data_IF_868941538279
#
_entry.id   IF_868941538279
#
_cell.length_a   1.000
_cell.length_b   1.000
_cell.length_c   1.000
_cell.angle_alpha   90.00
_cell.angle_beta   90.00
_cell.angle_gamma   90.00
#
_symmetry.space_group_name_H-M   'P 1'
#
loop_
_entity.id
_entity.type
_entity.pdbx_description
1 polymer ?
#
# COMPACT_ATOMS: atom_id res chain seq x y z
N UNK A 1 3.57 6.70 0.75
CA UNK A 1 2.81 7.72 0.63
C UNK A 1 1.39 6.89 1.09
N UNK A 2 -0.03 7.35 1.84
CA UNK A 2 -0.75 6.75 2.00
C UNK A 2 -1.96 7.66 1.84
N UNK A 3 -3.13 7.15 1.65
CA UNK A 3 -4.11 8.05 1.73
C UNK A 3 -5.17 8.51 0.36
N UNK A 4 -5.95 9.70 0.37
CA UNK A 4 -6.76 9.83 -1.36
C UNK A 4 -5.47 10.63 -2.24
N UNK A 5 -6.46 10.86 -3.45
CA UNK A 5 -5.45 11.68 -4.41
C UNK A 5 -4.94 12.86 -4.06
N UNK A 6 -6.25 13.82 -3.11
CA UNK A 6 -5.95 15.01 -2.94
C UNK A 6 -4.80 15.35 -2.05
N UNK A 7 -4.80 13.91 -0.91
CA UNK A 7 -4.12 14.01 0.20
C UNK A 7 -2.11 13.56 -0.30
N UNK A 8 -2.64 13.05 -1.37
CA UNK A 8 -1.39 12.61 -1.46
C UNK A 8 -0.60 13.56 -2.54
N UNK A 9 -1.62 14.03 -3.64
CA UNK A 9 -1.26 15.46 -4.26
C UNK A 9 -0.25 16.45 -3.16
N UNK A 10 -0.99 16.75 -2.32
CA UNK A 10 -0.94 17.81 -0.72
C UNK A 10 0.89 17.59 -0.88
N UNK A 11 1.07 16.30 -0.14
CA UNK A 11 2.13 15.59 0.31
C UNK A 11 3.08 15.83 -0.79
N UNK A 12 2.95 15.57 -1.51
CA UNK A 12 3.97 15.40 -2.81
C UNK A 12 4.72 16.99 -2.99
N UNK A 13 3.70 18.44 -3.04
CA UNK A 13 3.90 18.89 -3.03
C UNK A 13 4.84 20.19 -2.29
N UNK A 14 4.48 19.16 -0.86
CA UNK A 14 5.23 20.19 0.31
C UNK A 14 6.29 19.02 0.50
N UNK A 15 6.62 17.96 -0.26
CA UNK A 15 8.18 17.37 -0.39
C UNK A 15 8.99 17.45 -1.51
N UNK A 16 8.32 18.18 -2.37
CA UNK A 16 9.35 18.52 -3.73
C UNK A 16 9.08 19.73 -4.64
N UNK A 17 9.98 19.82 -4.71
CA UNK A 17 9.68 20.96 -5.91
C UNK A 17 9.13 20.86 -6.98
N UNK A 18 8.32 22.18 -7.59
CA UNK A 18 6.95 21.56 -8.72
C UNK A 18 7.69 20.89 -10.20
N UNK A 19 9.67 21.72 -10.48
CA UNK A 19 9.60 21.04 -11.22
C UNK A 19 10.98 19.68 -10.78
N UNK A 20 10.90 19.02 -9.95
CA UNK A 20 11.61 18.42 -9.89
C UNK A 20 10.73 16.75 -10.58
N UNK A 21 12.07 16.06 -11.21
CA UNK A 21 11.62 15.41 -11.98
C UNK A 21 11.52 14.24 -11.37
N UNK A 22 10.43 13.29 -10.92
CA UNK A 22 10.00 12.41 -10.18
C UNK A 22 9.41 10.95 -10.34
N UNK A 23 9.68 10.08 -10.00
CA UNK A 23 8.99 8.67 -10.49
C UNK A 23 8.14 8.29 -9.45
N UNK A 24 6.90 7.68 -9.03
CA UNK A 24 6.13 7.24 -8.50
C UNK A 24 5.48 6.12 -8.35
N UNK A 25 5.41 4.98 -7.95
CA UNK A 25 4.60 3.83 -7.76
C UNK A 25 3.36 3.73 -6.74
N UNK A 26 2.50 3.47 -7.40
CA UNK A 26 0.91 3.53 -6.58
C UNK A 26 0.38 2.03 -6.69
N UNK A 27 -0.40 2.15 -5.44
CA UNK A 27 -0.90 0.98 -5.02
C UNK A 27 -2.24 1.29 -4.87
N UNK A 28 -3.69 0.58 -5.46
CA UNK A 28 -4.95 0.51 -5.39
C UNK A 28 -5.38 -0.72 -4.62
N UNK A 29 -6.59 -0.67 -3.86
CA UNK A 29 -7.07 -1.81 -3.13
C UNK A 29 -7.48 -2.37 -4.39
N UNK A 30 -8.01 -2.25 -5.77
CA UNK A 30 -7.84 -3.25 -6.65
C UNK A 30 -6.66 -4.22 -6.83
N UNK A 31 -5.75 -3.21 -6.99
CA UNK A 31 -4.33 -4.32 -6.78
C UNK A 31 -3.98 -5.16 -6.11
N UNK A 32 -4.49 -4.65 -4.87
CA UNK A 32 -3.89 -5.94 -3.31
C UNK A 32 -4.95 -6.64 -3.99
N UNK A 33 -6.27 -6.61 -4.56
CA UNK A 33 -7.12 -7.69 -4.68
C UNK A 33 -6.60 -8.62 -5.61
N UNK A 34 -5.91 -8.55 -6.52
CA UNK A 34 -5.61 -8.86 -7.70
C UNK A 34 -4.30 -9.51 -7.53
N UNK A 35 -3.02 -9.12 -6.42
CA UNK A 35 -2.28 -9.70 -5.82
C UNK A 35 -2.93 -10.62 -5.03
N UNK A 36 -3.83 -10.74 -4.46
CA UNK A 36 -4.34 -11.64 -3.50
C UNK A 36 -5.87 -12.60 -3.63
N UNK A 37 -6.14 -12.45 -5.27
CA UNK A 37 -7.16 -13.03 -5.81
C UNK A 37 -7.64 -14.55 -5.08
N UNK A 38 -6.97 -15.24 -4.74
CA UNK A 38 -7.03 -16.32 -3.76
C UNK A 38 -7.37 -16.46 -2.51
N UNK A 39 -7.00 -15.26 -1.82
CA UNK A 39 -7.35 -15.31 -0.12
C UNK A 39 -8.88 -14.58 -0.43
N UNK A 40 -9.39 -14.18 -1.54
CA UNK A 40 -10.63 -13.21 -1.45
C UNK A 40 -10.87 -12.34 -0.18
N UNK A 41 -9.98 -11.08 -0.04
CA UNK A 41 -9.98 -9.86 1.07
C UNK A 41 -11.25 -9.01 1.29
N UNK A 42 -11.54 -8.56 2.21
CA UNK A 42 -12.67 -7.58 2.16
C UNK A 42 -11.84 -6.29 1.65
N UNK A 43 -12.71 -5.30 1.29
CA UNK A 43 -12.34 -4.11 0.92
C UNK A 43 -11.76 -3.43 2.16
N UNK A 44 -11.76 -3.19 3.13
CA UNK A 44 -11.32 -3.26 4.74
C UNK A 44 -10.01 -3.82 4.68
N UNK A 45 -9.75 -5.04 4.41
CA UNK A 45 -8.86 -5.57 4.49
C UNK A 45 -7.58 -5.34 3.47
N UNK A 46 -8.29 -5.14 2.12
CA UNK A 46 -7.40 -4.48 1.24
C UNK A 46 -6.66 -3.28 1.53
N UNK A 47 -7.52 -2.26 2.18
CA UNK A 47 -6.94 -0.88 2.66
C UNK A 47 -6.27 -1.15 3.42
N UNK A 48 -6.65 -1.80 4.60
CA UNK A 48 -5.22 -1.99 5.51
C UNK A 48 -3.87 -2.67 5.30
N UNK A 49 -3.97 -3.40 4.35
CA UNK A 49 -2.56 -3.79 3.79
C UNK A 49 -2.17 -2.28 2.91
N UNK A 50 -2.82 -1.77 2.45
CA UNK A 50 -2.52 -0.28 1.68
C UNK A 50 -1.54 0.66 2.98
N UNK A 51 -2.26 0.71 3.89
CA UNK A 51 -1.51 1.51 4.60
C UNK A 51 -0.41 0.79 5.37
N UNK A 52 -0.55 -0.46 5.36
CA UNK A 52 1.16 -1.16 5.65
C UNK A 52 2.24 -1.55 4.86
N UNK A 53 1.73 -0.93 3.07
CA UNK A 53 2.57 -0.90 2.42
C UNK A 53 3.47 0.80 2.41
N UNK A 54 2.18 1.13 2.47
CA UNK A 54 3.08 2.84 3.05
C UNK A 54 3.92 3.03 4.38
N UNK A 55 3.99 2.21 5.46
CA UNK A 55 4.56 1.71 6.78
C UNK A 55 6.01 0.97 6.43
N UNK A 56 6.22 0.30 5.05
CA UNK A 56 7.19 -0.35 5.17
C UNK A 56 8.59 0.30 4.73
N UNK A 57 9.46 -0.21 5.71
CA UNK A 57 10.67 0.78 5.17
C UNK A 57 11.71 0.51 4.08
N UNK A 58 11.44 -0.39 3.51
CA UNK A 58 12.52 -0.97 2.83
C UNK A 58 11.79 -0.71 1.17
N UNK A 59 10.95 0.03 1.23
CA UNK A 59 10.22 0.39 -0.02
C UNK A 59 11.43 1.08 -1.08
N UNK A 60 12.25 1.99 -0.05
CA UNK A 60 12.87 2.73 -0.64
C UNK A 60 14.22 2.20 -1.60
N UNK A 61 14.79 0.77 -1.65
CA UNK A 61 15.74 0.58 -2.34
C UNK A 61 15.01 -0.78 -3.37
N UNK A 62 14.07 -1.37 -3.16
CA UNK A 62 12.97 -2.40 -4.09
C UNK A 62 12.04 -2.23 -4.50
N UNK A 63 10.94 -1.02 -4.50
CA UNK A 63 9.93 -0.98 -4.32
C UNK A 63 9.24 -1.96 -3.74
N UNK A 64 7.43 -2.21 -3.71
CA UNK A 64 6.85 -3.60 -3.52
C UNK A 64 6.30 -4.20 -4.55
N UNK A 65 7.18 -5.52 -4.60
CA UNK A 65 6.22 -6.07 -5.30
C UNK A 65 5.13 -7.39 -4.98
N UNK A 66 4.43 -7.77 -5.79
CA UNK A 66 3.33 -9.14 -5.63
C UNK A 66 3.67 -9.83 -4.42
N UNK A 67 4.79 -10.55 -4.39
CA UNK A 67 4.95 -11.40 -3.05
C UNK A 67 5.02 -10.32 -2.00
N UNK A 68 5.56 -9.34 -1.62
CA UNK A 68 5.47 -8.24 -0.55
C UNK A 68 3.84 -7.96 0.05
N UNK A 69 2.77 -8.04 -1.03
CA UNK A 69 1.67 -7.97 -0.58
C UNK A 69 1.49 -8.97 -0.50
N UNK A 70 1.18 -9.50 -0.85
CA UNK A 70 0.74 -11.03 -0.33
C UNK A 70 0.61 -11.32 0.98
N UNK A 71 1.87 -11.19 1.24
CA UNK A 71 2.31 -11.72 2.65
C UNK A 71 1.96 -10.18 3.38
N UNK A 72 2.19 -9.52 3.28
CA UNK A 72 1.11 -8.24 4.26
C UNK A 72 -0.39 -8.72 4.33
N UNK A 73 -1.07 -9.46 3.35
CA UNK A 73 -2.35 -9.59 3.51
C UNK A 73 -2.50 -10.57 4.44
N UNK A 74 -1.80 -11.61 4.09
CA UNK A 74 -1.75 -12.60 4.97
C UNK A 74 -1.50 -12.20 6.55
N UNK A 75 -0.88 -11.19 7.00
CA UNK A 75 -0.22 -11.30 8.02
C UNK A 75 -1.50 -9.95 8.55
N UNK A 76 -2.36 -9.54 7.75
CA UNK A 76 -2.86 -8.87 8.49
C UNK A 76 -4.70 -9.34 9.18
N UNK A 77 -4.55 -10.61 8.02
CA UNK A 77 -5.81 -11.69 8.21
C UNK A 77 -5.59 -12.32 9.81
N UNK A 78 -4.24 -12.38 9.52
CA UNK A 78 -3.57 -13.21 10.87
C UNK A 78 -3.79 -12.67 12.00
N UNK A 79 -3.44 -11.14 12.21
CA UNK A 79 -3.47 -10.36 13.07
C UNK A 79 -5.26 -9.59 13.75
N UNK A 80 -6.12 -9.72 12.49
CA UNK A 80 -7.41 -10.09 12.58
C UNK A 80 -8.30 -10.62 13.59
N UNK A 81 -7.19 -12.19 12.98
CA UNK A 81 -8.28 -13.25 13.61
C UNK A 81 -7.61 -13.13 15.19
N UNK A 82 -6.08 -12.69 15.65
CA UNK A 82 -6.37 -12.86 16.89
C UNK A 82 -6.62 -11.87 17.91
N UNK A 83 -7.35 -11.29 17.00
CA UNK A 83 -8.18 -9.63 18.14
C UNK A 83 -9.07 -9.77 18.40
N UNK A 84 -9.61 -11.60 17.90
CA UNK A 84 -11.41 -11.59 18.29
C UNK A 84 -11.49 -12.86 19.43
#
# INVERSE_FOLDING_TARGET
MHGNVNEICARLLDSFEPQQRISLLIWTAEDVHDCTSDMNLTDDEAEAVLAEIAECSSHSRYGVGKDTVWSLAKQVREDAARDR
#
